data_IF_598422105668
#
_entry.id   IF_598422105668
#
_cell.length_a   1.000
_cell.length_b   1.000
_cell.length_c   1.000
_cell.angle_alpha   90.00
_cell.angle_beta   90.00
_cell.angle_gamma   90.00
#
_symmetry.space_group_name_H-M   'P 1'
#
loop_
_entity.id
_entity.type
_entity.pdbx_description
1 polymer ?
#
# COMPACT_ATOMS: atom_id res chain seq x y z
N UNK A 1 -50.80 -9.13 44.66
CA UNK A 1 -50.42 -9.05 42.83
C UNK A 1 -49.46 -8.54 42.29
N UNK A 2 -48.59 -9.21 42.21
CA UNK A 2 -46.68 -9.38 41.53
C UNK A 2 -46.53 -9.21 40.73
N UNK A 3 -45.99 -7.88 39.76
CA UNK A 3 -45.95 -7.79 38.63
C UNK A 3 -44.34 -8.19 38.63
N UNK A 4 -43.94 -9.44 37.90
CA UNK A 4 -43.03 -10.13 37.19
C UNK A 4 -42.39 -9.65 35.89
N UNK A 5 -41.42 -8.87 35.66
CA UNK A 5 -41.00 -8.37 34.41
C UNK A 5 -39.95 -8.76 34.16
N UNK A 6 -40.04 -9.44 33.04
CA UNK A 6 -38.97 -10.48 32.43
C UNK A 6 -37.92 -10.06 32.23
N UNK A 7 -36.34 -9.67 32.65
CA UNK A 7 -35.21 -9.27 32.26
C UNK A 7 -34.67 -10.06 30.89
N UNK A 8 -34.48 -9.50 29.99
CA UNK A 8 -34.10 -9.82 28.81
C UNK A 8 -32.56 -10.13 28.98
N UNK A 9 -31.75 -11.26 28.29
CA UNK A 9 -30.26 -11.46 28.22
C UNK A 9 -29.50 -10.68 27.36
N UNK A 10 -29.25 -9.27 27.67
CA UNK A 10 -27.71 -8.85 26.33
C UNK A 10 -26.71 -10.21 26.56
N UNK A 11 -26.52 -10.59 25.20
CA UNK A 11 -25.57 -11.26 25.19
C UNK A 11 -24.65 -10.66 24.36
N UNK A 12 -23.62 -9.83 24.22
CA UNK A 12 -22.13 -9.56 23.88
C UNK A 12 -21.31 -10.42 23.73
N UNK A 13 -20.91 -10.51 22.78
CA UNK A 13 -19.85 -11.86 23.04
C UNK A 13 -18.34 -11.76 23.59
N UNK A 14 -17.63 -12.36 24.07
CA UNK A 14 -16.79 -12.00 24.99
C UNK A 14 -15.63 -11.60 23.94
N UNK A 15 -14.72 -10.74 24.96
CA UNK A 15 -13.75 -9.88 24.05
C UNK A 15 -12.10 -11.17 23.85
N UNK A 16 -12.23 -12.23 24.44
CA UNK A 16 -11.08 -13.47 24.84
C UNK A 16 -11.13 -14.14 23.24
N UNK A 17 -12.60 -14.13 22.40
CA UNK A 17 -12.26 -15.04 21.29
C UNK A 17 -11.90 -14.12 19.99
N UNK A 18 -12.21 -12.69 20.26
CA UNK A 18 -11.20 -11.24 18.97
C UNK A 18 -10.16 -11.23 19.03
N UNK A 19 -9.64 -11.30 20.23
CA UNK A 19 -8.10 -11.22 20.56
C UNK A 19 -7.49 -12.82 19.82
N UNK A 20 -8.09 -14.13 20.00
CA UNK A 20 -7.38 -15.49 19.62
C UNK A 20 -7.29 -15.52 18.01
N UNK A 21 -8.69 -14.57 17.26
CA UNK A 21 -9.31 -15.03 15.93
C UNK A 21 -8.00 -13.52 15.49
N UNK A 22 -7.37 -12.49 16.33
CA UNK A 22 -6.59 -11.44 15.30
C UNK A 22 -5.01 -12.20 15.74
N UNK A 23 -4.51 -13.13 16.67
CA UNK A 23 -3.13 -13.64 16.88
C UNK A 23 -3.15 -14.58 15.59
N UNK A 24 -4.37 -15.29 15.49
CA UNK A 24 -4.07 -16.41 14.54
C UNK A 24 -4.55 -15.85 13.36
N UNK A 25 -4.70 -14.53 12.91
CA UNK A 25 -4.50 -14.20 11.59
C UNK A 25 -3.34 -13.64 11.48
N UNK A 26 -2.47 -12.74 12.72
CA UNK A 26 -1.08 -12.23 12.47
C UNK A 26 0.00 -13.82 12.42
N UNK A 27 -0.41 -14.46 12.27
CA UNK A 27 0.10 -15.62 12.29
C UNK A 27 0.63 -16.29 10.59
N UNK A 28 -1.07 -16.07 10.53
CA UNK A 28 -0.97 -16.67 9.35
C UNK A 28 -0.54 -15.37 8.20
N UNK A 29 -0.54 -14.14 8.34
CA UNK A 29 0.33 -13.26 7.56
C UNK A 29 1.66 -13.11 7.83
N UNK A 30 2.22 -13.43 8.77
CA UNK A 30 3.83 -13.62 8.99
C UNK A 30 4.16 -14.69 8.21
N UNK A 31 3.55 -15.49 8.56
CA UNK A 31 4.18 -17.08 7.37
C UNK A 31 3.88 -16.72 5.96
N UNK A 32 2.97 -16.24 5.48
CA UNK A 32 2.36 -15.32 3.89
C UNK A 32 3.65 -14.28 3.59
N UNK A 33 4.18 -13.48 4.41
CA UNK A 33 4.77 -12.67 3.95
C UNK A 33 6.12 -13.25 3.74
N UNK A 34 6.49 -14.02 4.57
CA UNK A 34 7.77 -14.59 4.61
C UNK A 34 8.00 -16.28 3.34
N UNK A 35 6.66 -16.38 2.74
CA UNK A 35 6.63 -17.36 1.75
C UNK A 35 6.16 -16.70 0.51
N UNK A 36 5.72 -15.45 0.46
CA UNK A 36 6.16 -13.97 -0.68
C UNK A 36 7.31 -13.72 -1.07
N UNK A 37 7.72 -13.38 -0.13
CA UNK A 37 9.21 -13.15 0.04
C UNK A 37 10.36 -14.22 -0.64
N UNK A 38 10.17 -15.49 -0.19
CA UNK A 38 10.54 -16.85 -0.53
C UNK A 38 10.94 -17.35 -1.79
N UNK A 39 9.24 -16.97 -2.11
CA UNK A 39 9.06 -17.75 -3.53
C UNK A 39 8.72 -16.87 -4.61
N UNK A 40 7.70 -15.74 -4.51
CA UNK A 40 6.96 -14.83 -4.84
C UNK A 40 5.53 -15.27 -5.37
N UNK A 41 4.54 -14.49 -6.05
CA UNK A 41 3.15 -14.34 -5.99
C UNK A 41 3.07 -15.42 -6.86
N UNK A 42 4.02 -16.37 -7.80
CA UNK A 42 3.55 -16.90 -8.77
C UNK A 42 3.51 -18.31 -8.20
N UNK A 43 4.47 -18.69 -7.15
CA UNK A 43 4.82 -20.06 -6.45
C UNK A 43 4.40 -20.09 -5.33
N UNK A 44 3.82 -19.11 -4.72
CA UNK A 44 3.01 -18.72 -3.88
C UNK A 44 2.12 -20.21 -3.06
N UNK A 45 2.44 -20.93 -2.10
CA UNK A 45 1.64 -22.14 -1.25
C UNK A 45 0.86 -22.06 -0.23
N UNK A 46 -0.26 -21.93 -0.21
CA UNK A 46 -1.11 -21.93 1.11
C UNK A 46 -0.66 -23.12 1.75
N UNK A 47 -0.85 -24.00 1.48
CA UNK A 47 0.04 -25.34 2.96
C UNK A 47 0.84 -25.34 2.96
N UNK A 48 2.16 -24.51 2.35
CA UNK A 48 2.99 -24.10 3.28
C UNK A 48 2.79 -23.29 4.37
N UNK A 49 2.04 -22.16 3.92
CA UNK A 49 2.16 -21.07 4.88
C UNK A 49 1.00 -21.33 6.11
N UNK A 50 0.29 -22.78 5.83
CA UNK A 50 -0.42 -23.24 7.08
C UNK A 50 0.44 -24.02 7.94
N UNK A 51 1.52 -24.78 7.09
CA UNK A 51 2.24 -25.50 7.83
C UNK A 51 3.18 -24.56 8.85
N UNK A 52 3.75 -23.77 7.94
CA UNK A 52 4.91 -22.54 9.07
C UNK A 52 4.18 -21.69 10.17
N UNK A 53 2.70 -21.63 9.48
CA UNK A 53 1.59 -20.31 11.02
C UNK A 53 1.42 -21.57 12.11
N UNK A 54 1.16 -22.91 11.42
CA UNK A 54 0.97 -24.03 12.70
C UNK A 54 -0.51 -23.66 12.75
N UNK A 55 -1.51 -23.10 12.12
CA UNK A 55 -3.05 -22.67 11.88
C UNK A 55 -3.51 -23.91 10.93
N UNK A 56 -4.75 -24.46 11.34
CA UNK A 56 -5.35 -25.32 11.37
C UNK A 56 -6.41 -24.65 9.67
N UNK A 57 -6.37 -26.04 8.53
CA UNK A 57 -7.03 -25.08 7.11
C UNK A 57 -8.25 -24.85 7.84
N UNK A 58 -9.37 -25.38 8.37
CA UNK A 58 -10.65 -25.18 8.80
C UNK A 58 -10.90 -23.31 8.94
N UNK A 59 -9.54 -23.10 9.98
CA UNK A 59 -9.48 -21.44 10.88
C UNK A 59 -9.16 -20.41 9.67
N UNK A 60 -7.86 -21.27 8.59
CA UNK A 60 -7.20 -20.18 7.60
C UNK A 60 -8.41 -19.86 6.28
N UNK A 61 -9.41 -21.09 5.85
CA UNK A 61 -10.46 -20.69 5.18
C UNK A 61 -11.62 -19.71 5.52
N UNK A 62 -11.43 -20.14 6.98
CA UNK A 62 -12.99 -19.37 7.93
C UNK A 62 -12.73 -17.86 7.72
N UNK A 63 -11.17 -17.56 7.94
CA UNK A 63 -11.10 -15.85 8.14
C UNK A 63 -10.48 -15.50 6.35
N UNK A 64 -9.89 -16.16 5.84
CA UNK A 64 -9.32 -15.69 4.33
C UNK A 64 -9.78 -16.72 3.15
N UNK A 65 -11.09 -17.51 3.08
CA UNK A 65 -11.48 -18.07 1.88
C UNK A 65 -10.00 -18.88 0.63
N UNK A 66 -9.59 -18.55 2.01
CA UNK A 66 -8.00 -19.60 0.59
C UNK A 66 -6.97 -18.76 0.23
N UNK A 67 -6.27 -19.30 -0.59
CA UNK A 67 -5.54 -18.87 -1.15
C UNK A 67 -5.42 -17.23 -1.36
N UNK A 68 -6.04 -16.91 -2.41
CA UNK A 68 -6.53 -15.33 -2.83
C UNK A 68 -6.75 -14.51 -1.95
N UNK A 69 -7.53 -15.08 -0.38
CA UNK A 69 -7.88 -13.77 0.84
C UNK A 69 -6.71 -13.87 1.43
N UNK A 70 -5.79 -14.88 1.47
CA UNK A 70 -4.67 -14.64 2.65
C UNK A 70 -3.75 -14.07 1.91
N UNK A 71 -3.57 -13.91 0.49
CA UNK A 71 -2.47 -13.31 -0.51
C UNK A 71 -3.51 -11.41 -0.25
N UNK A 72 -4.53 -11.16 -0.66
CA UNK A 72 -5.54 -10.35 -0.79
C UNK A 72 -4.82 -9.26 1.04
N UNK A 73 -5.20 -10.05 2.08
CA UNK A 73 -5.02 -8.99 3.12
C UNK A 73 -3.63 -9.09 3.88
N UNK A 74 -2.54 -9.87 2.57
CA UNK A 74 -0.85 -9.80 3.36
C UNK A 74 -0.87 -8.18 2.12
N UNK A 75 -1.40 -8.33 0.96
CA UNK A 75 -1.16 -6.78 0.20
C UNK A 75 -1.69 -5.73 1.09
N UNK A 76 -2.75 -5.77 1.94
CA UNK A 76 -3.41 -4.37 2.27
C UNK A 76 -2.50 -3.58 3.67
N UNK A 77 -2.31 -5.64 4.33
CA UNK A 77 -1.29 -5.34 5.72
C UNK A 77 0.38 -4.41 5.17
N UNK A 78 0.71 -5.12 4.24
CA UNK A 78 2.29 -4.47 3.74
C UNK A 78 2.07 -3.39 3.53
N UNK A 79 1.14 -2.91 2.60
CA UNK A 79 1.11 -1.07 1.84
C UNK A 79 0.55 -0.30 2.84
N UNK A 80 -0.04 -0.44 3.19
CA UNK A 80 -0.95 0.03 4.31
C UNK A 80 0.40 1.14 5.54
N UNK A 81 1.04 -0.27 6.18
CA UNK A 81 2.09 0.04 6.98
C UNK A 81 3.03 0.52 6.46
N UNK A 82 3.34 0.65 5.55
CA UNK A 82 4.47 1.15 4.50
C UNK A 82 3.97 2.98 4.27
N UNK A 83 2.89 3.16 3.97
CA UNK A 83 2.31 4.21 3.28
C UNK A 83 2.25 5.04 4.69
N UNK A 84 1.61 4.50 5.41
CA UNK A 84 1.54 4.91 7.01
C UNK A 84 2.88 5.91 7.49
N UNK A 85 4.10 4.81 7.44
CA UNK A 85 5.12 5.41 7.87
C UNK A 85 5.79 6.80 7.36
N UNK A 86 5.84 6.33 5.49
CA UNK A 86 6.75 7.33 4.54
C UNK A 86 5.74 8.88 4.97
N UNK A 87 4.37 8.49 4.29
CA UNK A 87 3.49 9.89 4.79
C UNK A 87 3.68 10.75 6.21
N UNK A 88 3.54 9.97 6.89
CA UNK A 88 3.65 11.12 8.36
C UNK A 88 5.26 11.36 8.26
N UNK A 89 6.25 10.85 8.23
CA UNK A 89 7.60 12.15 7.98
C UNK A 89 6.94 13.06 6.94
N UNK A 90 6.97 12.94 5.57
CA UNK A 90 6.31 14.07 4.76
C UNK A 90 5.75 14.81 4.85
N UNK A 91 4.43 14.55 5.83
CA UNK A 91 3.43 15.64 6.09
C UNK A 91 4.45 16.26 7.12
N UNK A 92 5.20 16.15 8.52
CA UNK A 92 5.65 16.74 9.31
C UNK A 92 6.71 17.75 8.76
N UNK A 93 7.80 17.43 7.39
CA UNK A 93 8.17 18.02 6.91
C UNK A 93 7.89 19.15 6.13
N UNK A 94 6.60 19.22 5.49
CA UNK A 94 5.71 19.87 4.78
C UNK A 94 5.61 21.33 5.64
N UNK A 95 5.48 20.86 7.58
CA UNK A 95 5.07 22.15 8.22
C UNK A 95 6.56 23.01 8.67
N UNK A 96 7.34 22.62 8.22
CA UNK A 96 9.03 23.24 8.13
C UNK A 96 9.00 24.13 6.98
N UNK A 97 8.41 23.73 5.99
CA UNK A 97 8.88 23.99 4.85
C UNK A 97 8.44 25.39 4.49
N UNK A 98 9.06 26.21 3.93
CA UNK A 98 9.02 27.90 3.27
C UNK A 98 8.91 28.49 1.87
N UNK A 99 9.37 27.45 1.30
CA UNK A 99 9.96 27.45 -0.19
C UNK A 99 9.38 26.08 -0.77
N UNK A 100 8.48 26.21 -2.16
CA UNK A 100 7.88 25.22 -2.92
C UNK A 100 9.19 24.60 -3.60
N UNK A 101 10.22 25.32 -4.18
CA UNK A 101 11.59 25.02 -4.78
C UNK A 101 12.24 23.85 -3.32
N UNK A 102 12.36 24.10 -2.44
CA UNK A 102 13.08 23.27 -1.22
C UNK A 102 12.06 21.89 -0.99
N UNK A 103 10.82 22.43 -1.07
CA UNK A 103 9.87 20.89 -1.05
C UNK A 103 9.89 20.21 -2.32
N UNK A 104 9.94 20.62 -2.98
CA UNK A 104 10.46 20.10 -4.55
C UNK A 104 11.41 19.31 -4.46
N UNK A 105 12.59 19.73 -4.27
CA UNK A 105 13.97 19.02 -3.71
C UNK A 105 13.53 17.88 -3.12
N UNK A 106 13.08 17.63 -2.25
CA UNK A 106 12.49 16.68 -1.75
C UNK A 106 12.13 15.55 -2.42
N UNK A 107 11.21 15.81 -3.25
CA UNK A 107 10.26 14.96 -4.24
C UNK A 107 11.79 14.64 -5.21
N UNK A 108 12.77 15.34 -5.58
CA UNK A 108 13.62 15.13 -6.21
C UNK A 108 14.72 13.74 -5.81
N UNK A 109 14.93 14.16 -5.07
CA UNK A 109 15.53 12.98 -3.80
C UNK A 109 14.96 11.49 -3.70
N UNK A 110 13.66 11.66 -3.25
CA UNK A 110 12.48 10.80 -3.48
C UNK A 110 12.85 9.99 -5.02
N UNK A 111 12.54 10.33 -5.80
CA UNK A 111 12.55 10.12 -7.11
C UNK A 111 13.98 9.03 -7.67
N UNK A 112 15.06 9.90 -7.08
CA UNK A 112 16.30 9.07 -7.43
C UNK A 112 16.64 7.77 -6.38
N UNK A 113 15.76 7.79 -5.21
CA UNK A 113 15.87 6.90 -4.69
C UNK A 113 15.40 5.77 -5.13
N UNK A 114 14.31 5.64 -5.71
CA UNK A 114 13.59 4.48 -7.19
C UNK A 114 14.01 3.25 -7.50
N UNK A 115 15.24 3.66 -7.75
CA UNK A 115 16.44 2.80 -8.29
C UNK A 115 16.76 1.81 -7.37
N UNK A 116 16.28 2.23 -6.45
CA UNK A 116 17.24 0.93 -5.31
C UNK A 116 16.71 -0.63 -5.34
N UNK A 117 16.76 -1.48 -5.09
CA UNK A 117 16.66 -3.16 -5.40
C UNK A 117 15.43 -3.18 -4.30
N UNK A 118 15.05 -2.40 -3.27
CA UNK A 118 14.42 -2.49 -2.51
C UNK A 118 12.75 -1.86 -2.96
N UNK A 119 12.99 -0.37 -4.06
CA UNK A 119 12.16 -0.42 -4.54
C UNK A 119 11.68 -0.93 -6.10
N UNK A 120 12.25 -1.46 -6.29
CA UNK A 120 12.37 -2.71 -7.66
C UNK A 120 11.35 -3.57 -7.41
N UNK A 121 11.68 -3.79 -5.95
CA UNK A 121 11.35 -5.52 -5.36
C UNK A 121 9.34 -5.13 -5.34
N UNK A 122 9.79 -4.12 -4.48
CA UNK A 122 8.16 -2.99 -4.36
C UNK A 122 7.55 -3.38 -5.74
N UNK A 123 7.98 -2.66 -6.80
CA UNK A 123 7.08 -2.52 -7.77
C UNK A 123 6.87 -3.70 -8.45
N UNK A 124 7.99 -4.77 -8.53
CA UNK A 124 7.49 -6.18 -9.29
C UNK A 124 6.13 -6.70 -8.61
N UNK A 125 5.95 -6.68 -7.18
CA UNK A 125 5.12 -7.39 -6.18
C UNK A 125 3.62 -6.36 -6.90
N UNK A 126 4.08 -5.46 -7.11
CA UNK A 126 2.62 -4.35 -7.07
C UNK A 126 2.13 -4.72 -8.62
N UNK A 127 3.29 -5.13 -9.51
CA UNK A 127 3.01 -5.67 -11.01
C UNK A 127 2.36 -7.22 -11.09
N UNK A 128 2.63 -7.71 -10.03
CA UNK A 128 2.46 -9.13 -9.41
C UNK A 128 0.64 -9.32 -9.60
N UNK A 129 0.53 -8.59 -7.90
CA UNK A 129 -0.60 -8.15 -7.48
C UNK A 129 -1.90 -7.37 -8.94
N UNK A 130 -1.68 -6.67 -9.43
CA UNK A 130 -2.41 -6.37 -10.46
C UNK A 130 -2.81 -7.48 -11.40
N UNK A 131 -1.77 -8.16 -11.25
CA UNK A 131 -2.01 -8.85 -12.86
C UNK A 131 -2.83 -10.24 -12.15
N UNK A 132 -2.67 -10.60 -10.52
CA UNK A 132 -3.02 -11.29 -10.75
C UNK A 132 -5.34 -11.20 -10.48
N UNK A 133 -5.36 -9.78 -10.16
CA UNK A 133 -6.66 -9.43 -9.81
C UNK A 133 -7.53 -9.49 -10.96
N UNK A 134 -6.73 -9.75 -12.32
CA UNK A 134 -7.52 -9.51 -13.34
C UNK A 134 -8.15 -11.26 -13.12
N UNK A 135 -7.70 -12.23 -12.55
CA UNK A 135 -8.33 -13.75 -12.34
C UNK A 135 -8.95 -13.69 -11.10
N UNK A 136 -9.02 -12.87 -10.19
CA UNK A 136 -9.69 -12.68 -8.90
C UNK A 136 -10.52 -11.99 -8.40
N UNK A 137 -11.64 -11.66 -7.94
CA UNK A 137 -12.68 -10.80 -7.96
C UNK A 137 -11.93 -10.05 -6.33
N UNK A 138 -11.87 -10.86 -5.28
CA UNK A 138 -11.41 -10.69 -4.00
C UNK A 138 -9.97 -10.13 -4.04
N UNK A 139 -9.11 -10.57 -5.04
CA UNK A 139 -7.82 -9.77 -4.74
C UNK A 139 -8.15 -8.40 -5.71
N UNK A 140 -9.11 -8.40 -6.55
CA UNK A 140 -9.30 -6.60 -7.15
C UNK A 140 -10.21 -5.64 -6.20
N UNK A 141 -10.97 -5.89 -5.36
CA UNK A 141 -11.85 -4.93 -4.78
C UNK A 141 -10.61 -4.65 -3.58
N UNK A 142 -10.11 -6.01 -2.98
CA UNK A 142 -8.89 -5.56 -2.08
C UNK A 142 -7.47 -4.17 -2.97
N UNK A 143 -6.61 -4.49 -3.85
CA UNK A 143 -6.58 -3.44 -4.36
C UNK A 143 -6.98 -2.90 -4.99
N UNK A 144 -8.07 -2.60 -4.89
CA UNK A 144 -8.92 -1.07 -5.46
C UNK A 144 -8.95 -0.21 -4.14
N UNK A 145 -9.35 -0.63 -3.08
CA UNK A 145 -9.54 -0.53 -1.93
C UNK A 145 -8.36 0.10 -1.48
N UNK A 146 -7.12 -0.44 -1.31
CA UNK A 146 -5.70 -0.03 -1.14
C UNK A 146 -5.26 0.91 -1.86
N UNK A 147 -5.73 0.99 -3.50
CA UNK A 147 -5.25 1.93 -4.59
C UNK A 147 -6.04 3.08 -4.14
N UNK A 148 -7.47 3.16 -3.68
CA UNK A 148 -8.45 4.35 -3.41
C UNK A 148 -7.84 5.23 -1.95
N UNK A 149 -8.01 4.34 -0.89
CA UNK A 149 -7.17 4.83 0.49
C UNK A 149 -5.94 5.36 0.24
N UNK A 150 -5.02 4.94 -0.20
CA UNK A 150 -3.37 5.18 -1.11
C UNK A 150 -3.45 6.19 -1.85
N UNK A 151 -4.59 6.58 -2.20
CA UNK A 151 -4.70 8.33 -3.28
C UNK A 151 -4.99 8.70 -2.65
N UNK A 152 -5.97 9.02 -1.46
CA UNK A 152 -6.12 10.06 -0.97
C UNK A 152 -4.75 10.30 0.55
N UNK A 153 -4.43 9.75 0.97
CA UNK A 153 -3.10 9.97 1.05
C UNK A 153 -2.05 11.16 0.09
N UNK A 154 -1.83 10.54 -0.75
CA UNK A 154 -1.45 11.18 -1.90
C UNK A 154 -1.94 12.48 -2.37
N UNK A 155 -3.11 12.72 -1.87
CA UNK A 155 -4.00 14.07 -2.02
C UNK A 155 -3.96 14.82 -0.99
N UNK A 156 -3.79 14.40 0.16
CA UNK A 156 -4.08 15.05 1.28
C UNK A 156 -2.63 16.21 1.40
N UNK A 157 -1.57 14.85 0.95
CA UNK A 157 0.15 15.57 1.35
C UNK A 157 -0.05 16.90 -0.28
N UNK A 158 -0.66 16.84 -1.14
CA UNK A 158 -0.46 17.73 -2.67
C UNK A 158 -1.36 18.73 -1.94
N UNK A 159 -2.25 19.10 -1.34
CA UNK A 159 -3.82 19.87 -0.67
C UNK A 159 -2.66 20.26 0.32
N UNK A 160 -2.11 19.74 1.32
CA UNK A 160 -1.40 20.70 2.38
C UNK A 160 0.09 21.34 1.74
N UNK A 161 0.55 20.97 0.77
CA UNK A 161 1.44 21.33 -0.15
C UNK A 161 1.40 22.81 -0.53
N UNK A 162 -0.18 22.78 -1.26
CA UNK A 162 -1.02 23.73 -2.10
C UNK A 162 -0.75 24.75 -1.04
N UNK A 163 -1.78 24.60 0.09
CA UNK A 163 -2.62 25.09 1.17
C UNK A 163 -1.64 25.94 1.90
N UNK A 164 0.15 25.78 2.23
CA UNK A 164 1.07 26.39 2.86
C UNK A 164 1.92 27.00 2.01
N UNK A 165 1.62 27.20 0.11
CA UNK A 165 1.93 28.29 -0.71
C UNK A 165 2.82 27.44 -1.29
N UNK A 166 3.54 25.84 -0.92
CA UNK A 166 4.66 25.41 -1.96
C UNK A 166 4.87 24.76 -2.79
N UNK A 167 3.39 24.89 -3.38
CA UNK A 167 2.95 24.67 -4.47
C UNK A 167 1.60 25.09 -5.52
N UNK A 168 1.29 25.08 -6.85
CA UNK A 168 0.17 25.17 -7.66
C UNK A 168 -0.16 24.26 -8.87
N UNK A 169 -0.97 22.79 -8.59
CA UNK A 169 -0.86 22.24 -9.47
C UNK A 169 -1.89 22.67 -10.06
N UNK A 170 -1.41 22.18 -11.86
CA UNK A 170 -1.91 22.36 -12.85
C UNK A 170 -3.24 22.03 -13.66
N UNK A 171 -3.91 20.98 -12.62
CA UNK A 171 -4.66 19.87 -12.46
C UNK A 171 -5.83 19.83 -11.38
N UNK A 172 -6.46 19.20 -11.88
CA UNK A 172 -7.50 18.58 -10.31
C UNK A 172 -6.16 17.77 -9.42
N UNK A 173 -6.48 17.96 -8.09
CA UNK A 173 -5.53 17.05 -7.31
C UNK A 173 -5.35 15.24 -7.43
N UNK A 174 -6.73 15.21 -7.24
CA UNK A 174 -6.45 13.72 -7.25
C UNK A 174 -6.58 12.95 -8.48
N UNK A 175 -6.30 13.35 -9.95
CA UNK A 175 -5.76 13.18 -11.37
C UNK A 175 -4.19 13.86 -11.08
N UNK A 176 -3.78 14.47 -10.58
CA UNK A 176 -2.48 14.77 -10.36
C UNK A 176 -1.97 13.36 -9.56
N UNK A 177 -2.66 13.29 -8.41
CA UNK A 177 -2.00 12.20 -7.70
C UNK A 177 -2.08 10.35 -8.28
N UNK A 178 -3.33 10.09 -9.31
CA UNK A 178 -3.19 9.29 -10.32
C UNK A 178 -1.74 9.17 -11.10
N UNK A 179 -1.49 10.69 -11.80
CA UNK A 179 -0.65 10.33 -13.03
C UNK A 179 0.65 10.12 -12.20
N UNK A 180 1.20 10.62 -11.08
CA UNK A 180 2.25 10.80 -9.96
C UNK A 180 2.36 9.23 -9.72
N UNK A 181 1.16 8.47 -9.11
CA UNK A 181 1.22 6.66 -9.10
C UNK A 181 1.61 5.94 -10.07
N UNK A 182 0.81 6.51 -11.34
CA UNK A 182 1.11 5.56 -12.33
C UNK A 182 2.77 5.66 -12.99
N UNK A 183 2.95 7.13 -13.25
CA UNK A 183 4.17 6.67 -13.67
C UNK A 183 5.10 6.05 -12.69
N UNK A 184 5.03 6.15 -11.18
CA UNK A 184 6.04 4.97 -10.43
C UNK A 184 6.02 3.80 -11.14
N UNK A 185 4.89 3.25 -10.61
CA UNK A 185 4.69 1.93 -10.60
C UNK A 185 5.08 1.74 -12.25
N UNK A 186 4.92 2.57 -13.36
CA UNK A 186 5.07 2.33 -14.72
C UNK A 186 6.53 2.55 -14.97
N UNK A 187 7.16 2.60 -14.18
CA UNK A 187 8.94 2.29 -13.56
C UNK A 187 9.75 1.07 -13.94
N UNK A 188 8.48 -0.10 -14.32
CA UNK A 188 8.74 -1.32 -14.26
C UNK A 188 9.24 -1.49 -15.80
N UNK A 189 8.72 -0.95 -16.74
CA UNK A 189 9.35 -0.84 -18.11
C UNK A 189 11.00 -0.64 -18.00
N UNK A 190 11.58 0.57 -17.09
CA UNK A 190 12.78 0.77 -17.43
C UNK A 190 13.81 -0.59 -16.32
N UNK A 191 13.08 -0.95 -15.24
CA UNK A 191 13.41 -1.45 -14.57
C UNK A 191 14.04 -3.25 -14.78
N UNK A 192 12.87 -3.71 -15.95
CA UNK A 192 13.17 -4.73 -17.06
C UNK A 192 14.39 -4.65 -18.13
N UNK A 193 14.71 -3.32 -18.20
CA UNK A 193 15.52 -3.46 -19.96
C UNK A 193 17.02 -3.80 -19.21
N UNK A 194 17.31 -3.90 -17.77
CA UNK A 194 18.52 -3.75 -17.21
C UNK A 194 19.70 -2.77 -17.60
N UNK A 195 19.26 -1.71 -18.21
CA UNK A 195 20.18 -0.59 -18.71
C UNK A 195 20.54 0.21 -17.89
N UNK A 196 21.45 0.70 -16.94
CA UNK A 196 21.87 1.85 -15.90
C UNK A 196 21.74 3.06 -16.39
N UNK A 197 21.78 3.45 -18.04
CA UNK A 197 21.50 4.62 -18.46
C UNK A 197 20.23 4.91 -18.49
N UNK A 198 19.28 3.86 -18.45
CA UNK A 198 18.05 4.21 -18.44
C UNK A 198 17.44 4.70 -17.19
N UNK A 199 17.94 4.20 -16.11
CA UNK A 199 17.86 5.19 -14.56
C UNK A 199 17.67 6.48 -14.25
N UNK A 200 19.07 7.03 -14.82
CA UNK A 200 19.20 8.63 -15.03
C UNK A 200 18.24 8.77 -15.71
N UNK A 201 18.24 8.66 -17.10
CA UNK A 201 17.50 8.91 -18.18
C UNK A 201 15.79 9.51 -17.57
N UNK A 202 15.02 8.26 -17.17
CA UNK A 202 13.96 7.84 -16.54
C UNK A 202 13.45 9.15 -15.38
N UNK A 203 14.53 9.16 -14.46
CA UNK A 203 14.68 9.95 -13.29
C UNK A 203 14.54 11.60 -13.79
N UNK A 204 15.03 12.20 -14.73
CA UNK A 204 15.08 13.35 -15.12
C UNK A 204 14.39 13.75 -15.47
N UNK A 205 13.47 13.04 -16.64
CA UNK A 205 12.43 12.74 -17.46
C UNK A 205 10.93 13.14 -16.69
N UNK A 206 10.93 12.26 -14.92
CA UNK A 206 10.08 12.60 -14.00
C UNK A 206 9.86 12.98 -13.49
N UNK A 207 11.24 14.00 -13.21
CA UNK A 207 11.47 15.51 -12.68
C UNK A 207 11.22 16.15 -13.02
N UNK A 208 11.31 16.32 -13.98
CA UNK A 208 10.82 17.35 -15.04
C UNK A 208 9.55 17.75 -15.28
N UNK A 209 8.62 16.35 -15.34
CA UNK A 209 7.21 16.36 -15.47
C UNK A 209 6.10 16.90 -14.02
N UNK A 210 7.20 16.06 -13.10
CA UNK A 210 6.68 16.66 -11.81
C UNK A 210 6.70 17.95 -11.38
N UNK A 211 7.81 18.89 -12.06
CA UNK A 211 8.20 20.31 -11.32
C UNK A 211 6.85 21.02 -12.53
N UNK A 212 6.24 20.92 -13.89
CA UNK A 212 5.73 20.80 -14.78
C UNK A 212 4.02 21.16 -14.15
N UNK A 213 3.74 20.25 -13.67
CA UNK A 213 2.58 19.37 -13.08
C UNK A 213 2.16 20.22 -11.80
N UNK A 214 3.63 19.84 -10.97
CA UNK A 214 3.08 20.45 -9.16
C UNK A 214 3.26 21.96 -9.12
N UNK A 215 4.16 22.35 -10.10
CA UNK A 215 4.76 23.78 -10.19
C UNK A 215 5.05 24.52 -8.64
N UNK A 216 6.47 24.20 -8.02
CA UNK A 216 7.07 24.77 -7.35
C UNK A 216 7.10 26.06 -7.35
N UNK A 217 6.74 26.97 -5.90
CA UNK A 217 6.71 28.54 -5.93
C UNK A 217 7.36 29.20 -4.76
#
# INVERSE_FOLDING_TARGET
MTTDDPEMPETSPPRRKRSDGLRTIERVLKAAEAEMAEFGFVKFNLDRVMEKSGVARSSVYHHFGGRDGVIAALETTSTMRSLERGTAEFEAFLDTLTSGEKAFELIELGIRSFRSSDNKSRRQRRISSLAASHNSAAIREVLANDQRSGTEVVVRIIEKARDNGLCNPIEPILGVAYVIQSMLVGRILVDISEDPALDTEWEDAAIATLRQILRPT
#
